data_IF_046530051977
#
_entry.id   IF_046530051977
#
_cell.length_a   1.000
_cell.length_b   1.000
_cell.length_c   1.000
_cell.angle_alpha   90.00
_cell.angle_beta   90.00
_cell.angle_gamma   90.00
#
_symmetry.space_group_name_H-M   'P 1'
#
loop_
_entity.id
_entity.type
_entity.pdbx_description
1 polymer ?
#
# COMPACT_ATOMS: atom_id res chain seq x y z
N UNK A 1 1.83 -4.76 9.66
CA UNK A 1 1.79 -4.74 8.42
C UNK A 1 0.54 -4.15 7.76
N UNK A 2 -0.63 -5.42 8.03
CA UNK A 2 -1.87 -4.78 7.72
C UNK A 2 -2.23 -3.40 8.28
N UNK A 3 -2.29 -2.81 9.20
CA UNK A 3 -2.14 -1.15 9.40
C UNK A 3 -1.56 -0.85 8.94
N UNK A 4 -0.37 -0.47 8.56
CA UNK A 4 0.43 0.28 7.63
C UNK A 4 -0.03 0.53 6.53
N UNK A 5 -0.49 -0.57 5.91
CA UNK A 5 -1.08 -0.65 4.40
C UNK A 5 -2.13 0.00 4.41
N UNK A 6 -3.50 0.00 5.76
CA UNK A 6 -4.54 0.78 5.76
C UNK A 6 -3.92 1.74 6.37
N UNK A 7 -3.42 2.38 6.78
CA UNK A 7 -3.03 4.00 6.89
C UNK A 7 -2.42 4.53 5.73
N UNK A 8 -1.52 3.63 5.03
CA UNK A 8 -1.10 4.71 3.33
C UNK A 8 -2.50 4.68 2.67
N UNK A 9 -3.09 3.78 2.26
CA UNK A 9 -4.81 3.81 1.61
C UNK A 9 -5.21 5.23 2.10
N UNK A 10 -5.66 5.31 3.15
CA UNK A 10 -6.37 6.33 4.26
C UNK A 10 -5.55 7.76 4.25
N UNK A 11 -4.34 7.89 4.38
CA UNK A 11 -3.38 9.12 3.97
C UNK A 11 -3.68 9.52 2.41
N UNK A 12 -3.26 8.22 1.18
CA UNK A 12 -3.86 8.43 0.13
C UNK A 12 -5.10 8.58 -0.77
N UNK A 13 -5.59 7.73 -0.57
CA UNK A 13 -7.01 7.65 -1.27
C UNK A 13 -8.07 8.23 0.04
N UNK A 14 -8.12 8.90 1.13
CA UNK A 14 -8.91 8.53 2.05
C UNK A 14 -10.57 7.75 2.10
N UNK A 15 -9.81 6.52 1.74
CA UNK A 15 -10.65 4.91 1.96
C UNK A 15 -9.50 4.12 2.45
N UNK A 16 -9.96 3.21 3.12
CA UNK A 16 -9.41 1.64 3.40
C UNK A 16 -9.16 1.28 2.01
N UNK A 17 -8.32 0.32 2.24
CA UNK A 17 -8.08 -0.84 1.22
C UNK A 17 -9.18 -2.10 1.07
N UNK A 18 -9.32 -2.44 -0.03
CA UNK A 18 -10.29 -3.64 0.18
C UNK A 18 -9.88 -4.83 -0.18
N UNK A 19 -10.21 -6.03 0.38
CA UNK A 19 -10.00 -7.42 1.00
C UNK A 19 -8.82 -7.87 -0.46
N UNK A 20 -8.76 -7.32 -0.87
CA UNK A 20 -8.11 -7.77 -2.71
C UNK A 20 -6.70 -7.40 -2.49
N UNK A 21 -7.12 -5.71 -2.72
CA UNK A 21 -5.77 -5.10 -2.30
C UNK A 21 -4.97 -5.45 -0.76
N UNK A 22 -5.54 -5.86 0.03
CA UNK A 22 -4.51 -6.08 1.06
C UNK A 22 -4.10 -7.47 1.27
N UNK A 23 -4.63 -8.16 0.51
CA UNK A 23 -4.15 -9.87 0.05
C UNK A 23 -2.98 -9.45 -1.05
N UNK A 24 -3.04 -9.12 -2.28
CA UNK A 24 -2.35 -8.82 -2.75
C UNK A 24 -0.62 -7.93 -2.18
N UNK A 25 -1.12 -7.22 -1.53
CA UNK A 25 0.19 -6.55 -0.61
C UNK A 25 0.51 -7.73 0.74
N UNK A 26 0.09 -8.20 1.38
CA UNK A 26 0.20 -8.99 2.28
C UNK A 26 1.13 -10.33 1.35
N UNK A 27 0.87 -10.57 0.32
CA UNK A 27 1.68 -11.48 -0.21
C UNK A 27 3.00 -11.39 -0.91
N UNK A 28 2.82 -9.95 -1.32
CA UNK A 28 4.43 -9.86 -1.05
C UNK A 28 5.69 -10.06 -0.84
N UNK A 29 6.54 -11.06 -1.52
CA UNK A 29 7.56 -11.56 -0.52
C UNK A 29 8.30 -10.48 0.80
N UNK A 30 8.60 -9.24 0.09
CA UNK A 30 9.36 -8.61 1.42
C UNK A 30 8.65 -8.14 2.27
N UNK A 31 7.05 -8.52 2.38
CA UNK A 31 6.66 -7.88 4.05
C UNK A 31 6.61 -8.82 4.67
N UNK A 32 7.26 -9.71 4.55
CA UNK A 32 7.53 -11.01 5.93
C UNK A 32 9.11 -10.63 5.73
N UNK A 33 9.57 -10.01 5.23
CA UNK A 33 11.20 -10.48 4.86
C UNK A 33 11.81 -8.99 6.27
N UNK A 34 13.11 -8.74 5.72
CA UNK A 34 14.26 -8.13 6.81
C UNK A 34 13.33 -6.46 6.45
N UNK A 35 13.77 -5.68 7.58
CA UNK A 35 13.64 -4.32 7.27
C UNK A 35 13.75 -3.49 6.62
N UNK A 36 14.80 -3.66 5.62
CA UNK A 36 15.17 -3.59 4.26
C UNK A 36 14.03 -3.74 3.45
N UNK A 37 13.65 -4.83 2.92
CA UNK A 37 12.65 -5.42 1.89
C UNK A 37 11.28 -5.00 2.58
N UNK A 38 10.81 -4.70 4.16
CA UNK A 38 9.47 -4.45 4.02
C UNK A 38 9.46 -3.14 3.89
N UNK A 39 11.07 -2.22 4.08
CA UNK A 39 10.73 -0.55 3.35
C UNK A 39 10.65 -0.54 2.10
N UNK A 40 10.97 -1.16 0.99
CA UNK A 40 10.74 -1.62 0.04
C UNK A 40 9.27 -1.65 -0.76
N UNK A 41 9.00 -2.72 0.46
CA UNK A 41 7.36 -2.63 -0.46
C UNK A 41 7.01 -1.62 0.03
N UNK A 42 6.84 -0.87 1.23
CA UNK A 42 5.94 0.13 1.34
C UNK A 42 6.34 1.27 0.49
N UNK A 43 7.36 1.36 0.22
CA UNK A 43 7.52 2.46 -1.15
C UNK A 43 7.00 2.15 -2.40
N UNK A 44 7.10 0.99 -2.39
CA UNK A 44 6.15 0.28 -3.77
C UNK A 44 4.47 0.57 -3.60
N UNK A 45 4.05 0.70 -2.27
CA UNK A 45 2.34 0.97 -2.00
C UNK A 45 2.30 2.11 -1.88
N UNK A 46 3.10 3.27 -1.71
CA UNK A 46 3.10 4.65 -1.69
C UNK A 46 3.47 5.39 -3.30
N UNK A 47 4.44 4.86 -4.18
CA UNK A 47 4.29 5.08 -5.48
C UNK A 47 3.17 4.64 -6.29
N UNK A 48 2.44 3.08 -5.95
CA UNK A 48 1.46 2.26 -7.04
C UNK A 48 0.29 3.50 -6.13
N UNK A 49 -0.47 3.91 -4.71
CA UNK A 49 -1.30 4.58 -4.38
C UNK A 49 -1.22 6.01 -5.54
N UNK A 50 -0.23 6.59 -4.99
CA UNK A 50 -0.05 8.01 -5.80
C UNK A 50 0.00 8.07 -7.53
N UNK A 51 0.27 7.35 -7.97
CA UNK A 51 0.49 7.15 -9.25
C UNK A 51 -1.42 6.25 -9.73
N UNK A 52 -1.88 5.98 -8.84
CA UNK A 52 -2.92 5.16 -9.62
C UNK A 52 -4.03 6.88 -9.80
N UNK A 53 -4.93 5.85 -10.85
CA UNK A 53 -6.43 6.65 -11.87
C UNK A 53 -7.30 7.89 -10.66
N UNK A 54 -7.44 6.75 -9.30
CA UNK A 54 -8.35 7.00 -8.29
C UNK A 54 -7.47 8.50 -7.56
N UNK A 55 -6.03 8.18 -7.26
CA UNK A 55 -5.28 9.62 -6.80
C UNK A 55 -5.87 10.54 -7.09
N UNK A 56 -5.22 10.64 -9.32
CA UNK A 56 -5.29 11.21 -9.96
C UNK A 56 -7.04 12.39 -10.28
N UNK A 57 -8.18 11.38 -10.22
CA UNK A 57 -9.01 11.88 -10.04
C UNK A 57 -9.66 12.50 -9.07
N UNK A 58 -9.01 12.17 -7.48
CA UNK A 58 -9.52 12.69 -6.31
C UNK A 58 -8.85 14.41 -6.43
N UNK A 59 -8.11 15.06 -7.05
CA UNK A 59 -7.36 16.27 -6.95
C UNK A 59 -7.83 17.21 -8.12
#
# INVERSE_FOLDING_TARGET
TEDMIRTFYLTSLCRPPNPEELRFWISQPGMNGSAEERQEVSRDILWSLLNSEEFSSNH
#
